data_IF_506645442998
#
_entry.id   IF_506645442998
#
_cell.length_a   1.000
_cell.length_b   1.000
_cell.length_c   1.000
_cell.angle_alpha   90.00
_cell.angle_beta   90.00
_cell.angle_gamma   90.00
#
_symmetry.space_group_name_H-M   'P 1'
#
loop_
_entity.id
_entity.type
_entity.pdbx_description
1 polymer ?
#
# COMPACT_ATOMS: atom_id res chain seq x y z
N UNK A 1 64.11 9.44 -6.10
CA UNK A 1 63.29 8.10 -5.42
C UNK A 1 62.27 8.77 -6.17
N UNK A 2 61.24 7.89 -6.18
CA UNK A 2 59.85 8.23 -6.86
C UNK A 2 59.06 8.95 -5.59
N UNK A 3 58.14 9.74 -6.19
CA UNK A 3 57.13 10.61 -5.21
C UNK A 3 55.85 9.98 -6.29
N UNK A 4 55.58 9.09 -5.54
CA UNK A 4 54.04 8.39 -5.82
C UNK A 4 53.39 8.00 -4.63
N UNK A 5 51.59 8.14 -4.48
CA UNK A 5 50.78 8.05 -3.53
C UNK A 5 51.17 9.25 -2.37
N UNK A 6 49.84 9.79 -2.30
CA UNK A 6 48.63 9.49 -1.86
C UNK A 6 47.73 10.18 -2.51
N UNK A 7 46.67 10.19 -3.47
CA UNK A 7 45.43 10.87 -3.88
C UNK A 7 43.96 9.51 -3.81
N UNK A 8 43.54 9.05 -2.72
CA UNK A 8 42.90 7.68 -2.79
C UNK A 8 41.69 7.85 -1.84
N UNK A 9 41.20 8.77 -1.49
CA UNK A 9 40.24 9.19 -0.68
C UNK A 9 39.03 9.86 -1.33
N UNK A 10 38.05 9.71 -2.40
CA UNK A 10 36.79 10.20 -2.37
C UNK A 10 35.91 9.80 -3.56
N UNK A 11 35.41 8.40 -3.20
CA UNK A 11 34.95 7.64 -3.92
C UNK A 11 33.58 6.44 -3.27
N UNK A 12 33.62 7.15 -1.87
CA UNK A 12 32.81 6.19 -1.64
C UNK A 12 31.33 6.80 -0.96
N UNK A 13 31.11 8.28 -1.49
CA UNK A 13 30.21 8.87 -1.36
C UNK A 13 28.71 8.70 -1.83
N UNK A 14 28.87 7.75 -3.41
CA UNK A 14 27.48 7.49 -4.04
C UNK A 14 26.63 6.83 -3.79
N UNK A 15 26.82 5.56 -3.06
CA UNK A 15 26.12 4.66 -2.25
C UNK A 15 24.75 4.85 -1.34
N UNK A 16 25.84 5.67 -1.02
CA UNK A 16 24.91 6.41 0.47
C UNK A 16 23.72 7.08 0.07
N UNK A 17 23.87 8.24 -0.87
CA UNK A 17 22.40 9.25 -1.33
C UNK A 17 21.65 7.74 -1.78
N UNK A 18 21.90 6.73 -2.71
CA UNK A 18 21.26 5.54 -3.35
C UNK A 18 19.94 5.00 -2.34
N UNK A 19 20.83 4.33 -1.04
CA UNK A 19 20.05 3.86 -0.24
C UNK A 19 18.84 4.44 0.54
N UNK A 20 19.43 6.30 1.03
CA UNK A 20 18.86 6.89 1.55
C UNK A 20 17.04 7.43 0.79
N UNK A 21 17.58 7.60 -0.82
CA UNK A 21 16.22 7.53 -1.48
C UNK A 21 15.24 6.46 -1.79
N UNK A 22 15.79 5.37 -1.71
CA UNK A 22 15.14 3.88 -1.77
C UNK A 22 14.18 3.93 -0.17
N UNK A 23 14.99 4.11 0.79
CA UNK A 23 14.07 4.08 1.92
C UNK A 23 13.26 5.55 2.45
N UNK A 24 13.46 6.66 1.52
CA UNK A 24 12.44 8.16 1.26
C UNK A 24 11.31 7.29 0.81
N UNK A 25 11.41 6.27 -0.41
CA UNK A 25 10.20 6.10 -1.70
C UNK A 25 9.33 5.16 -0.25
N UNK A 26 9.96 3.66 -0.17
CA UNK A 26 9.69 3.15 0.64
C UNK A 26 8.65 4.28 2.12
N UNK A 27 9.23 4.95 2.64
CA UNK A 27 8.06 5.55 3.85
C UNK A 27 6.92 5.96 2.87
N UNK A 28 7.36 6.91 1.98
CA UNK A 28 5.82 8.11 1.05
C UNK A 28 5.30 7.05 0.87
N UNK A 29 5.42 5.70 0.29
CA UNK A 29 4.55 4.56 -0.01
C UNK A 29 3.71 3.87 1.26
N UNK A 30 4.17 3.52 2.18
CA UNK A 30 4.08 2.96 3.64
C UNK A 30 2.90 4.27 4.09
N UNK A 31 3.12 5.46 3.77
CA UNK A 31 2.47 6.58 4.31
C UNK A 31 1.25 6.48 3.62
N UNK A 32 1.19 6.46 1.70
CA UNK A 32 0.00 6.07 1.32
C UNK A 32 -1.02 4.91 1.71
N UNK A 33 -0.18 3.90 2.03
CA UNK A 33 -0.89 2.09 2.24
C UNK A 33 -1.72 2.22 3.79
N UNK A 34 -0.90 3.37 4.54
CA UNK A 34 -1.80 3.89 5.75
C UNK A 34 -2.89 5.01 5.62
N UNK A 35 -2.84 5.91 4.98
CA UNK A 35 -3.98 6.68 4.77
C UNK A 35 -5.13 5.61 3.84
N UNK A 36 -5.14 4.98 3.05
CA UNK A 36 -5.81 3.83 2.20
C UNK A 36 -6.48 2.88 3.52
N UNK A 37 -5.39 2.62 4.49
CA UNK A 37 -6.22 1.65 5.05
C UNK A 37 -7.14 2.57 6.40
N UNK A 38 -6.89 3.44 6.84
CA UNK A 38 -7.45 4.38 7.40
C UNK A 38 -9.19 4.80 6.74
N UNK A 39 -8.52 5.22 6.01
CA UNK A 39 -9.79 5.49 5.08
C UNK A 39 -10.78 4.34 4.77
N UNK A 40 -10.51 2.69 4.58
CA UNK A 40 -11.54 1.74 5.06
C UNK A 40 -11.68 1.58 6.12
N UNK A 41 -11.21 1.35 7.15
CA UNK A 41 -11.23 1.78 8.33
C UNK A 41 -12.56 2.80 8.62
N UNK A 42 -12.58 4.21 8.88
CA UNK A 42 -12.96 5.17 8.45
C UNK A 42 -14.78 4.44 7.84
N UNK A 43 -14.93 4.10 6.59
CA UNK A 43 -15.92 3.97 5.91
C UNK A 43 -16.69 2.39 6.90
N UNK A 44 -15.90 1.44 7.32
CA UNK A 44 -16.60 0.35 8.09
C UNK A 44 -17.40 0.85 9.36
N UNK A 45 -16.65 1.98 10.34
CA UNK A 45 -17.37 2.11 11.10
C UNK A 45 -18.21 3.49 10.80
N UNK A 46 -18.26 4.24 9.92
CA UNK A 46 -19.73 4.91 9.29
C UNK A 46 -20.34 3.77 9.22
N UNK A 47 -20.35 2.67 8.02
CA UNK A 47 -21.02 1.66 7.92
C UNK A 47 -22.09 0.85 9.00
N UNK A 48 -20.54 0.30 9.94
CA UNK A 48 -21.05 -0.13 11.59
C UNK A 48 -22.45 0.57 12.00
N UNK A 49 -21.81 1.74 12.61
CA UNK A 49 -22.98 2.80 12.82
C UNK A 49 -24.20 2.72 12.51
N UNK A 50 -24.50 2.90 11.81
CA UNK A 50 -25.83 3.03 10.73
C UNK A 50 -25.91 1.11 10.34
N UNK A 51 -25.34 0.59 10.52
CA UNK A 51 -26.12 -0.86 10.19
C UNK A 51 -25.07 -1.94 10.89
N UNK A 52 -25.51 -2.60 12.72
CA UNK A 52 -24.46 -3.15 13.40
C UNK A 52 -24.40 -4.19 13.01
N UNK A 53 -25.84 -5.09 12.71
CA UNK A 53 -25.63 -6.47 12.05
C UNK A 53 -24.80 -6.62 10.89
N UNK A 54 -24.17 -5.59 10.50
CA UNK A 54 -22.81 -5.51 9.26
C UNK A 54 -21.41 -5.51 9.97
N UNK A 55 -21.21 -5.29 11.24
CA UNK A 55 -20.18 -5.60 11.96
C UNK A 55 -19.15 -6.84 11.76
N UNK A 56 -19.86 -8.06 11.54
CA UNK A 56 -18.81 -9.01 10.97
C UNK A 56 -18.07 -9.42 9.24
N UNK A 57 -19.14 -9.13 8.91
CA UNK A 57 -18.74 -8.91 7.38
C UNK A 57 -17.61 -7.64 6.75
N UNK A 58 -17.65 -6.32 7.30
CA UNK A 58 -17.12 -5.24 7.67
C UNK A 58 -16.26 -5.78 8.10
N UNK A 59 -15.74 -6.31 9.36
CA UNK A 59 -14.29 -6.70 9.73
C UNK A 59 -13.88 -7.82 8.54
N UNK A 60 -14.57 -8.82 7.96
CA UNK A 60 -14.42 -9.53 6.87
C UNK A 60 -13.69 -8.38 5.57
N UNK A 61 -14.37 -7.81 5.40
CA UNK A 61 -14.00 -7.02 4.28
C UNK A 61 -12.15 -6.45 4.41
N UNK A 62 -12.52 -5.68 5.70
CA UNK A 62 -11.35 -5.04 6.00
C UNK A 62 -9.98 -6.04 6.16
N UNK A 63 -10.24 -6.43 6.82
CA UNK A 63 -9.05 -7.70 6.67
C UNK A 63 -8.81 -7.82 5.44
N UNK A 64 -9.68 -8.22 4.44
CA UNK A 64 -9.01 -8.11 3.05
C UNK A 64 -8.48 -7.28 2.54
N UNK A 65 -8.69 -5.97 3.05
CA UNK A 65 -8.12 -4.66 2.22
C UNK A 65 -7.08 -4.76 3.10
N UNK A 66 -6.48 -4.90 4.36
CA UNK A 66 -5.36 -5.27 4.96
C UNK A 66 -4.51 -6.12 3.93
N UNK A 67 -4.81 -7.38 4.08
CA UNK A 67 -3.74 -8.14 3.01
C UNK A 67 -3.68 -7.39 1.91
N UNK A 68 -4.57 -7.04 0.98
CA UNK A 68 -3.98 -6.49 -0.14
C UNK A 68 -3.05 -5.44 -0.43
N UNK A 69 -3.03 -4.66 0.60
CA UNK A 69 -2.54 -3.25 0.68
C UNK A 69 -0.53 -3.81 1.76
N UNK A 70 -0.95 -4.75 2.15
CA UNK A 70 0.12 -5.37 2.79
C UNK A 70 0.98 -5.73 2.01
N UNK A 71 0.56 -7.01 1.10
CA UNK A 71 1.19 -7.16 -0.06
C UNK A 71 1.79 -5.91 -1.36
N UNK A 72 0.68 -5.06 -1.45
CA UNK A 72 1.85 -3.79 -2.14
C UNK A 72 2.36 -2.94 -1.44
N UNK A 73 2.93 -2.92 0.16
CA UNK A 73 3.21 -2.06 0.74
C UNK A 73 4.94 -3.53 0.48
N UNK A 74 5.23 -4.26 1.25
CA UNK A 74 5.70 -5.47 0.55
C UNK A 74 6.72 -5.69 -0.74
N UNK A 75 5.95 -5.49 -1.24
CA UNK A 75 6.18 -5.87 -3.03
C UNK A 75 6.66 -4.36 -3.52
N UNK A 76 6.31 -3.14 -3.05
CA UNK A 76 7.24 -2.09 -3.15
C UNK A 76 8.91 -1.76 -2.39
N UNK A 77 8.59 -1.96 -1.38
CA UNK A 77 9.60 -2.14 -0.76
C UNK A 77 10.48 -2.97 -1.06
N UNK A 78 10.22 -4.73 -1.61
CA UNK A 78 11.18 -5.18 -2.63
C UNK A 78 11.13 -4.70 -3.85
N UNK A 79 10.60 -4.43 -4.96
CA UNK A 79 11.20 -4.01 -6.16
C UNK A 79 11.44 -2.50 -6.44
N UNK A 80 11.22 -1.51 -5.39
CA UNK A 80 12.12 -0.43 -4.99
C UNK A 80 14.05 -0.61 -4.82
N UNK A 81 14.28 -1.84 -4.45
CA UNK A 81 15.46 -2.65 -4.08
C UNK A 81 15.88 -3.50 -5.10
N UNK A 82 15.25 -4.70 -5.54
CA UNK A 82 16.05 -5.44 -6.52
C UNK A 82 15.13 -5.26 -7.88
N UNK A 83 14.18 -4.94 -8.03
CA UNK A 83 13.61 -4.54 -9.66
C UNK A 83 12.85 -3.23 -9.76
N UNK A 84 14.01 -1.89 -9.40
CA UNK A 84 13.28 -0.73 -9.19
C UNK A 84 12.51 0.34 -10.56
N UNK A 85 12.44 -0.61 -11.80
CA UNK A 85 12.14 -0.55 -13.07
C UNK A 85 10.06 -1.10 -12.82
N UNK A 86 9.72 -1.65 -11.63
CA UNK A 86 8.63 -1.78 -11.50
C UNK A 86 7.36 -1.35 -10.30
N UNK A 87 8.76 -0.32 -9.97
CA UNK A 87 7.74 0.79 -9.46
C UNK A 87 7.66 2.25 -10.04
N UNK A 88 6.35 2.38 -10.77
CA UNK A 88 6.43 4.01 -11.81
C UNK A 88 6.47 5.09 -10.56
N UNK A 89 7.70 5.42 -10.12
CA UNK A 89 7.60 6.64 -9.10
C UNK A 89 7.26 8.15 -9.94
N UNK A 90 7.56 7.94 -10.89
CA UNK A 90 7.33 9.70 -11.66
C UNK A 90 5.65 9.33 -11.72
N UNK A 91 4.69 8.67 -11.58
CA UNK A 91 3.41 8.84 -11.50
C UNK A 91 2.95 9.22 -10.04
N UNK A 92 1.76 9.33 -10.33
CA UNK A 92 0.91 9.31 -8.63
C UNK A 92 1.38 8.48 -7.63
N UNK A 93 1.12 8.50 -6.54
CA UNK A 93 1.15 7.19 -5.46
C UNK A 93 0.32 5.63 -5.75
N UNK A 94 -0.83 6.49 -5.96
CA UNK A 94 -1.65 5.12 -5.96
C UNK A 94 -1.53 4.11 -7.32
N UNK A 95 -0.49 4.90 -8.15
CA UNK A 95 -0.37 4.36 -9.48
C UNK A 95 1.27 4.19 -9.34
N UNK A 96 2.10 3.72 -8.45
CA UNK A 96 3.46 3.22 -8.47
C UNK A 96 3.47 1.65 -8.63
N UNK A 97 2.91 0.87 -8.54
CA UNK A 97 2.21 -0.44 -8.47
C UNK A 97 1.40 -0.71 -9.00
N UNK A 98 1.54 -1.77 -10.12
CA UNK A 98 0.49 -2.62 -10.63
C UNK A 98 1.06 -4.08 -10.35
N UNK A 99 -0.16 -4.23 -9.67
CA UNK A 99 -0.07 -6.46 -10.09
C UNK A 99 -1.14 -6.71 -10.16
N UNK A 100 -0.95 -7.49 -11.35
CA UNK A 100 -2.65 -7.94 -11.70
C UNK A 100 -2.23 -9.60 -10.92
N UNK A 101 -3.60 -10.26 -11.60
CA UNK A 101 -3.77 -11.24 -10.72
C UNK A 101 -2.93 -12.80 -10.89
N UNK A 102 -1.95 -12.59 -12.42
CA UNK A 102 -1.16 -13.67 -12.67
C UNK A 102 0.72 -13.12 -11.83
N UNK A 103 0.63 -11.73 -11.68
CA UNK A 103 1.52 -11.11 -10.45
C UNK A 103 2.05 -11.92 -9.43
N UNK A 104 0.42 -11.72 -8.75
CA UNK A 104 -0.05 -11.80 -7.36
C UNK A 104 0.25 -13.60 -7.00
N UNK A 105 -0.40 -14.54 -7.76
CA UNK A 105 -0.49 -15.83 -8.34
C UNK A 105 1.53 -16.44 -8.37
N UNK A 106 2.15 -15.80 -9.07
CA UNK A 106 3.96 -15.80 -9.49
C UNK A 106 4.22 -15.48 -7.80
N UNK A 107 4.18 -14.41 -7.32
CA UNK A 107 4.51 -14.06 -5.78
C UNK A 107 4.48 -14.88 -4.94
N UNK A 108 3.42 -15.04 -4.99
CA UNK A 108 2.62 -16.27 -4.04
C UNK A 108 3.33 -17.92 -3.91
N UNK A 109 4.26 -18.48 -5.16
CA UNK A 109 5.50 -19.60 -4.94
C UNK A 109 6.64 -19.25 -4.74
N UNK A 110 6.61 -17.54 -3.66
CA UNK A 110 7.83 -17.53 -3.12
C UNK A 110 8.09 -17.76 -1.54
N UNK A 111 9.28 -18.15 -1.60
CA UNK A 111 9.33 -19.15 0.02
C UNK A 111 9.82 -17.62 1.08
N UNK A 112 9.87 -16.71 0.99
CA UNK A 112 10.19 -15.54 1.66
C UNK A 112 8.86 -14.54 1.89
N UNK A 113 9.12 -13.72 2.57
CA UNK A 113 8.26 -13.00 3.45
C UNK A 113 7.36 -11.92 2.00
N UNK A 114 7.67 -11.75 1.33
CA UNK A 114 6.99 -11.16 0.29
C UNK A 114 5.98 -12.38 -0.21
N UNK A 115 6.22 -13.68 -0.28
CA UNK A 115 5.91 -15.02 -1.43
C UNK A 115 4.43 -15.14 0.38
N UNK A 116 4.94 -15.20 1.39
CA UNK A 116 3.95 -15.17 2.43
C UNK A 116 2.85 -14.44 2.21
N UNK A 117 3.09 -13.30 2.30
CA UNK A 117 1.95 -12.01 2.06
C UNK A 117 1.17 -12.14 0.73
N UNK A 118 1.64 -12.52 -0.58
CA UNK A 118 1.50 -12.23 -1.75
C UNK A 118 0.24 -13.97 -1.67
N UNK A 119 0.61 -14.76 -0.67
CA UNK A 119 -0.02 -16.09 -0.37
C UNK A 119 -1.21 -15.99 0.31
N UNK A 120 -1.51 -15.36 1.18
CA UNK A 120 -3.01 -14.55 1.83
C UNK A 120 -3.54 -13.90 1.07
N UNK A 121 -3.20 -12.82 0.21
CA UNK A 121 -3.89 -12.09 -0.49
C UNK A 121 -4.44 -12.87 -1.61
N UNK A 122 -3.71 -14.20 -2.42
CA UNK A 122 -4.01 -14.63 -3.14
C UNK A 122 -5.22 -15.57 -2.59
N UNK A 123 -5.29 -16.23 -1.19
CA UNK A 123 -5.75 -16.95 -0.94
C UNK A 123 -7.38 -16.59 -0.33
N UNK A 124 -7.04 -15.20 -0.08
CA UNK A 124 -8.58 -14.31 -0.09
C UNK A 124 -9.71 -13.86 -1.31
N UNK A 125 -8.46 -14.37 -2.67
CA UNK A 125 -9.07 -13.65 -3.71
C UNK A 125 -10.24 -15.22 -4.23
N UNK A 126 -9.31 -16.70 -3.42
CA UNK A 126 -9.95 -17.47 -4.11
C UNK A 126 -11.17 -18.40 -2.99
N UNK A 127 -11.39 -17.48 -1.44
CA UNK A 127 -12.14 -17.97 -0.57
C UNK A 127 -13.67 -17.56 -1.03
N UNK A 128 -14.35 -18.25 -0.16
CA UNK A 128 -15.66 -18.26 -0.04
C UNK A 128 -16.33 -16.85 -0.07
N UNK A 129 -16.94 -16.09 -0.16
CA UNK A 129 -17.60 -14.91 0.01
C UNK A 129 -18.62 -14.89 1.33
N UNK A 130 -18.25 -14.10 2.21
CA UNK A 130 -18.94 -13.53 3.31
C UNK A 130 -20.45 -13.71 3.13
N UNK A 131 -21.39 -14.33 3.84
CA UNK A 131 -22.57 -14.17 3.24
C UNK A 131 -23.04 -13.00 3.15
N UNK A 132 -23.28 -12.01 3.51
CA UNK A 132 -23.58 -10.75 3.94
C UNK A 132 -23.15 -10.07 3.00
N UNK A 133 -21.89 -10.12 2.00
CA UNK A 133 -21.13 -9.61 0.86
C UNK A 133 -21.59 -8.67 0.19
N UNK A 134 -22.90 -9.20 -0.14
CA UNK A 134 -23.79 -8.25 -0.99
C UNK A 134 -24.48 -7.05 -0.51
N UNK A 135 -24.50 -7.08 1.32
CA UNK A 135 -25.71 -6.15 1.74
C UNK A 135 -24.91 -5.26 2.19
N UNK A 136 -23.04 -5.55 2.69
CA UNK A 136 -21.96 -4.76 2.72
C UNK A 136 -22.17 -3.83 1.62
N UNK A 137 -21.80 -4.59 0.41
CA UNK A 137 -21.57 -3.56 -1.25
C UNK A 137 -22.92 -2.21 -1.27
N UNK A 138 -23.72 -3.08 -0.87
CA UNK A 138 -25.08 -1.90 -0.61
C UNK A 138 -25.22 -0.49 -0.11
N UNK A 139 -24.73 -1.16 1.36
CA UNK A 139 -24.53 -0.25 2.28
C UNK A 139 -23.15 0.59 2.16
N UNK A 140 -22.19 0.27 1.65
CA UNK A 140 -21.04 1.25 0.97
C UNK A 140 -21.82 2.00 -0.01
N UNK A 141 -22.41 1.53 -1.38
CA UNK A 141 -23.01 2.19 -2.44
C UNK A 141 -24.14 3.66 -1.72
N UNK A 142 -24.85 3.26 -0.66
CA UNK A 142 -25.44 3.71 -0.05
C UNK A 142 -24.79 5.19 0.72
N UNK A 143 -23.94 4.63 1.44
CA UNK A 143 -22.95 5.81 2.41
C UNK A 143 -22.14 6.72 1.35
N UNK A 144 -21.70 5.94 0.17
CA UNK A 144 -20.79 6.51 -0.67
C UNK A 144 -21.59 7.48 -2.19
N UNK A 145 -23.03 7.39 -1.97
CA UNK A 145 -23.92 8.48 -2.85
C UNK A 145 -24.29 9.67 -1.55
N UNK A 146 -23.96 9.73 -0.43
CA UNK A 146 -24.24 10.65 0.40
C UNK A 146 -22.55 11.21 1.14
N UNK A 147 -22.21 11.98 0.22
CA UNK A 147 -21.43 12.65 0.18
C UNK A 147 -21.05 13.57 1.64
N UNK A 148 -21.85 14.07 2.11
CA UNK A 148 -21.65 14.98 3.65
C UNK A 148 -21.66 14.05 4.61
N UNK A 149 -22.09 12.87 4.72
CA UNK A 149 -21.92 11.52 5.37
C UNK A 149 -20.21 11.01 5.90
N UNK A 150 -19.69 11.39 3.90
CA UNK A 150 -18.18 10.65 4.59
C UNK A 150 -17.06 11.53 4.57
N UNK A 151 -18.26 13.55 4.35
CA UNK A 151 -16.83 14.27 4.44
C UNK A 151 -15.39 14.73 5.36
N UNK A 152 -15.75 14.57 6.90
CA UNK A 152 -14.76 14.34 7.49
C UNK A 152 -13.59 13.21 6.96
N UNK A 153 -14.19 12.11 6.95
CA UNK A 153 -13.39 11.29 6.45
C UNK A 153 -12.57 11.38 5.35
N UNK A 154 -13.38 11.24 4.08
CA UNK A 154 -12.61 11.98 3.04
C UNK A 154 -11.73 13.09 3.19
N UNK A 155 -12.03 14.43 3.80
CA UNK A 155 -11.18 15.18 3.60
C UNK A 155 -9.82 14.89 4.79
N UNK A 156 -10.05 13.94 5.57
CA UNK A 156 -8.60 13.44 6.72
C UNK A 156 -7.69 12.49 5.66
N UNK A 157 -8.37 11.57 4.53
CA UNK A 157 -7.39 11.10 3.17
C UNK A 157 -6.70 11.76 2.69
N UNK A 158 -7.72 12.98 2.38
CA UNK A 158 -7.65 13.59 1.40
C UNK A 158 -6.10 14.57 1.61
N UNK A 159 -6.19 14.98 2.58
CA UNK A 159 -4.98 15.92 3.55
C UNK A 159 -4.03 15.04 4.06
N UNK A 160 -3.72 13.73 4.36
CA UNK A 160 -3.36 12.80 3.87
C UNK A 160 -2.12 12.69 2.82
N UNK A 161 -2.75 12.12 1.38
CA UNK A 161 -2.55 11.90 0.52
C UNK A 161 -1.62 13.15 0.10
N UNK A 162 -2.19 14.17 -0.21
CA UNK A 162 -1.67 15.51 0.01
C UNK A 162 -0.32 15.62 0.56
N UNK A 163 0.62 15.28 1.67
CA UNK A 163 1.08 15.27 2.59
C UNK A 163 2.32 14.72 2.09
N UNK A 164 1.48 13.37 1.90
CA UNK A 164 2.72 11.98 1.34
C UNK A 164 2.92 12.63 -0.01
N UNK A 165 2.56 13.10 -1.07
CA UNK A 165 2.52 13.80 -2.42
C UNK A 165 3.79 14.86 -2.63
N UNK A 166 3.52 15.57 -1.50
CA UNK A 166 4.68 16.70 -1.42
C UNK A 166 5.57 16.34 -0.84
N UNK A 167 5.75 14.85 -0.37
CA UNK A 167 7.38 14.63 -0.06
C UNK A 167 8.51 14.53 -1.08
N UNK A 168 9.29 15.14 -0.83
CA UNK A 168 10.65 14.82 -2.31
C UNK A 168 11.06 13.45 -1.34
N UNK A 169 11.41 12.91 -2.05
CA UNK A 169 12.84 11.54 -2.48
C UNK A 169 14.17 12.34 -3.20
N UNK A 170 15.37 12.01 -2.78
CA UNK A 170 16.29 12.57 -3.81
C UNK A 170 17.21 10.90 -4.05
#
# INVERSE_FOLDING_TARGET
MKRFVVAALLATSSTLTFAADQQCLSNKYDGYVGASLQWYQDLVDLTVSQYPELVEVSQWFLEGRKHHFELNREAVHYFLKNEPSRVATEQPIEAWLKLEQHDVKQLATRSDKLGDVAKRTFNDRQSTNHPKNYELRSAFADLLSHPKQIDTALNKYNQSIIKIEQQKCN
#
